data_IF_009637102954
#
_entry.id   IF_009637102954
#
_cell.length_a   1.000
_cell.length_b   1.000
_cell.length_c   1.000
_cell.angle_alpha   90.00
_cell.angle_beta   90.00
_cell.angle_gamma   90.00
#
_symmetry.space_group_name_H-M   'P 1'
#
loop_
_entity.id
_entity.type
_entity.pdbx_description
1 polymer ?
#
# COMPACT_ATOMS: atom_id res chain seq x y z
N UNK A 1 -17.40 -2.65 10.09
CA UNK A 1 -15.91 -3.26 9.84
C UNK A 1 -15.24 -1.85 9.60
N UNK A 2 -14.17 -1.59 10.25
CA UNK A 2 -13.13 -0.56 10.22
C UNK A 2 -12.23 -1.02 9.00
N UNK A 3 -11.71 0.03 8.31
CA UNK A 3 -10.40 -0.10 7.40
C UNK A 3 -9.30 -0.65 8.19
N UNK A 4 -8.58 -1.62 7.33
CA UNK A 4 -7.28 -1.37 8.08
C UNK A 4 -6.59 -0.32 8.23
N UNK A 5 -5.72 -0.27 9.12
CA UNK A 5 -4.50 1.01 9.35
C UNK A 5 -3.53 0.99 8.20
N UNK A 6 -3.19 2.14 7.70
CA UNK A 6 -1.70 2.20 6.63
C UNK A 6 -0.90 3.54 7.11
N UNK A 7 0.44 3.02 7.07
CA UNK A 7 1.33 3.89 7.64
C UNK A 7 1.93 4.57 6.45
N UNK A 8 2.24 5.53 6.23
CA UNK A 8 3.09 6.19 4.71
C UNK A 8 4.36 7.15 4.80
N UNK A 9 5.23 7.18 4.74
CA UNK A 9 6.30 7.34 4.44
C UNK A 9 6.93 8.55 2.80
N UNK A 10 7.56 9.13 3.31
CA UNK A 10 8.40 10.31 2.03
C UNK A 10 9.47 10.54 2.20
N UNK A 11 10.27 10.24 1.51
CA UNK A 11 11.82 11.07 1.10
C UNK A 11 12.67 11.64 0.02
N UNK A 12 13.60 12.38 -0.07
CA UNK A 12 13.87 12.69 -1.39
C UNK A 12 13.24 11.60 -2.60
N UNK A 13 14.05 10.60 -2.48
CA UNK A 13 14.17 9.67 -3.27
C UNK A 13 12.69 8.35 -3.61
N UNK A 14 11.65 8.47 -2.89
CA UNK A 14 10.74 7.84 -2.86
C UNK A 14 9.59 8.22 -1.93
N UNK A 15 8.14 8.02 -1.99
CA UNK A 15 7.40 7.41 -1.38
C UNK A 15 6.53 6.09 -1.42
N UNK A 16 6.02 5.78 0.11
CA UNK A 16 5.22 4.41 0.20
C UNK A 16 4.31 4.29 0.74
N UNK A 17 3.64 3.33 0.57
CA UNK A 17 2.52 3.22 1.72
C UNK A 17 2.10 1.62 2.77
N UNK A 18 1.99 1.36 3.44
CA UNK A 18 2.55 -0.05 4.10
C UNK A 18 1.22 -0.04 4.77
N UNK A 19 0.81 -1.52 4.57
CA UNK A 19 -0.11 -1.75 6.06
C UNK A 19 0.27 -2.90 6.90
N UNK A 20 0.30 -2.60 8.51
CA UNK A 20 0.93 -3.56 9.58
C UNK A 20 -0.07 -4.91 9.29
N UNK A 21 -1.63 -4.90 8.70
CA UNK A 21 -2.16 -6.27 8.20
C UNK A 21 -0.69 -6.77 7.27
N UNK A 22 -0.11 -8.01 7.66
CA UNK A 22 0.58 -8.64 6.89
C UNK A 22 1.87 -8.25 6.35
N UNK A 23 2.06 -6.79 7.09
CA UNK A 23 3.48 -5.65 6.74
C UNK A 23 3.30 -5.76 5.37
N UNK A 24 2.12 -5.86 4.53
CA UNK A 24 2.00 -5.82 3.56
C UNK A 24 2.64 -4.00 2.66
N UNK A 25 3.19 -3.90 1.56
CA UNK A 25 3.50 -2.64 0.70
C UNK A 25 2.59 -2.71 0.10
N UNK A 26 1.74 -1.41 0.15
CA UNK A 26 0.92 -0.93 -0.93
C UNK A 26 0.70 -0.13 -2.26
N UNK A 27 1.95 0.11 -1.73
CA UNK A 27 2.27 1.44 -3.35
C UNK A 27 4.20 2.04 -2.77
N UNK A 28 4.39 1.82 -4.02
CA UNK A 28 5.78 2.19 -3.67
C UNK A 28 6.15 3.41 -5.10
N UNK A 29 6.51 4.70 -5.03
CA UNK A 29 6.72 5.13 -6.20
C UNK A 29 8.31 5.94 -5.90
N UNK A 30 9.51 5.76 -6.97
CA UNK A 30 10.51 6.22 -6.68
C UNK A 30 10.45 7.69 -7.17
N UNK A 31 11.00 8.86 -6.84
CA UNK A 31 11.14 9.85 -7.37
C UNK A 31 11.52 9.93 -9.08
N UNK A 32 10.40 10.44 -9.84
CA UNK A 32 10.29 10.42 -11.04
C UNK A 32 9.60 9.22 -12.23
N UNK A 33 9.31 7.93 -11.38
CA UNK A 33 8.37 7.14 -11.56
C UNK A 33 6.96 7.38 -10.95
N UNK A 34 5.89 6.78 -11.54
CA UNK A 34 4.76 6.43 -11.24
C UNK A 34 4.96 4.84 -10.28
N UNK A 35 3.49 5.35 -9.80
CA UNK A 35 3.82 4.07 -8.68
C UNK A 35 4.37 2.33 -9.63
N UNK A 36 5.01 1.93 -9.02
CA UNK A 36 6.06 0.57 -9.27
C UNK A 36 5.10 -0.73 -9.60
N UNK A 37 3.88 -0.57 -8.12
CA UNK A 37 3.01 -1.71 -7.29
C UNK A 37 1.46 -1.51 -8.10
N UNK A 38 1.06 -2.55 -8.76
CA UNK A 38 -0.22 -2.46 -9.23
C UNK A 38 -0.93 -2.77 -7.62
N UNK A 39 -2.00 -2.13 -7.56
CA UNK A 39 -2.82 -2.30 -6.29
C UNK A 39 -4.49 -2.29 -7.03
N UNK A 40 -5.46 -3.44 -6.84
CA UNK A 40 -6.58 -4.29 -7.24
C UNK A 40 -7.21 -2.85 -6.54
N UNK A 41 -8.28 -2.09 -7.49
CA UNK A 41 -8.90 -1.10 -7.39
C UNK A 41 -10.34 -1.78 -6.62
N UNK A 42 -10.20 -2.73 -6.42
CA UNK A 42 -11.28 -3.34 -5.45
C UNK A 42 -10.71 -4.90 -4.56
N UNK A 43 -9.79 -4.07 -3.63
CA UNK A 43 -8.97 -5.04 -2.72
C UNK A 43 -9.54 -4.56 -1.49
N UNK A 44 -9.74 -5.74 -1.01
CA UNK A 44 -10.79 -5.50 0.18
C UNK A 44 -9.61 -5.40 1.55
N UNK A 45 -9.98 -4.17 1.56
CA UNK A 45 -9.39 -3.50 2.73
C UNK A 45 -9.77 -3.86 4.37
N UNK A 46 -10.35 -4.63 4.59
CA UNK A 46 -11.03 -4.67 5.95
C UNK A 46 -10.15 -5.48 6.93
N UNK A 47 -9.08 -6.49 6.60
CA UNK A 47 -8.91 -7.33 7.56
C UNK A 47 -9.38 -8.76 7.41
N UNK A 48 -10.36 -8.86 6.47
CA UNK A 48 -10.80 -10.35 6.40
C UNK A 48 -10.52 -11.15 5.76
N UNK A 49 -9.26 -10.64 4.26
CA UNK A 49 -8.91 -11.54 3.65
C UNK A 49 -7.22 -10.59 3.56
N UNK A 50 -6.58 -11.61 2.19
CA UNK A 50 -5.40 -11.12 2.15
C UNK A 50 -5.61 -9.69 0.97
N UNK A 51 -4.94 -8.89 1.24
CA UNK A 51 -4.94 -7.57 -0.16
C UNK A 51 -4.60 -8.34 -1.47
N UNK A 52 -5.05 -7.74 -2.48
CA UNK A 52 -4.95 -7.91 -3.76
C UNK A 52 -4.19 -7.03 -4.53
N UNK A 53 -2.65 -7.03 -4.45
CA UNK A 53 -2.05 -6.26 -5.25
C UNK A 53 -1.10 -5.88 -4.42
N UNK A 54 -0.25 -4.94 -4.43
CA UNK A 54 1.06 -4.38 -3.58
C UNK A 54 2.36 -5.29 -3.84
#
# INVERSE_FOLDING_TARGET
MTDIATLSASIPSCSTRISPFGAHLLSWRPTGDTDVLWLSSRAVMDGTRAIRGG
#
